data_IF_535421547758
#
_entry.id   IF_535421547758
#
_cell.length_a   1.000
_cell.length_b   1.000
_cell.length_c   1.000
_cell.angle_alpha   90.00
_cell.angle_beta   90.00
_cell.angle_gamma   90.00
#
_symmetry.space_group_name_H-M   'P 1'
#
loop_
_entity.id
_entity.type
_entity.pdbx_description
1 polymer ?
#
# COMPACT_ATOMS: atom_id res chain seq x y z
N UNK A 1 9.75 10.24 3.94
CA UNK A 1 7.78 9.73 3.22
C UNK A 1 7.09 10.91 3.84
N UNK A 2 6.93 11.93 2.84
CA UNK A 2 6.08 13.24 3.14
C UNK A 2 4.40 12.13 3.74
N UNK A 3 3.65 13.35 4.70
CA UNK A 3 1.63 12.92 4.96
C UNK A 3 1.05 12.83 3.46
N UNK A 4 1.66 13.57 2.45
CA UNK A 4 0.50 13.56 1.34
C UNK A 4 1.20 12.42 0.74
N UNK A 5 2.20 11.80 0.43
CA UNK A 5 2.65 10.42 0.36
C UNK A 5 2.08 9.43 0.69
N UNK A 6 1.92 9.32 2.25
CA UNK A 6 1.27 8.28 2.50
C UNK A 6 -0.09 8.40 2.38
N UNK A 7 -0.75 9.46 2.66
CA UNK A 7 -2.24 9.01 1.70
C UNK A 7 -2.37 9.12 0.65
N UNK A 8 -1.71 9.65 -0.48
CA UNK A 8 -1.16 8.90 -1.93
C UNK A 8 -1.38 7.46 -2.13
N UNK A 9 -0.65 6.81 -1.52
CA UNK A 9 -0.22 5.06 -1.46
C UNK A 9 -1.40 4.77 -0.83
N UNK A 10 -1.84 5.55 0.63
CA UNK A 10 -3.46 4.38 1.05
C UNK A 10 -4.44 4.83 0.43
N UNK A 11 -4.79 5.89 -0.26
CA UNK A 11 -5.86 5.50 -1.06
C UNK A 11 -5.57 4.91 -2.45
N UNK A 12 -4.35 4.80 -2.74
CA UNK A 12 -4.40 3.84 -3.83
C UNK A 12 -4.35 2.11 -3.12
N UNK A 13 -3.92 1.86 -2.28
CA UNK A 13 -4.25 0.48 -2.13
C UNK A 13 -5.63 0.13 -1.78
N UNK A 14 -6.18 1.31 -1.12
CA UNK A 14 -7.90 1.11 -0.84
C UNK A 14 -8.71 0.66 -1.95
N UNK A 15 -8.39 1.50 -3.54
CA UNK A 15 -8.91 1.40 -4.67
C UNK A 15 -8.52 0.07 -4.88
N UNK A 16 -7.97 -0.23 -4.73
CA UNK A 16 -7.33 -1.62 -5.81
C UNK A 16 -8.12 -3.02 -4.72
N UNK A 17 -8.17 -2.75 -3.18
CA UNK A 17 -8.97 -3.62 -2.40
C UNK A 17 -10.27 -3.70 -3.01
N UNK A 18 -10.51 -2.27 -2.85
CA UNK A 18 -12.00 -2.54 -3.25
C UNK A 18 -12.29 -2.79 -4.66
N UNK A 19 -11.89 -2.66 -5.71
CA UNK A 19 -11.86 -3.68 -6.98
C UNK A 19 -11.62 -5.06 -6.37
N UNK A 20 -10.43 -5.32 -6.22
CA UNK A 20 -10.32 -7.03 -5.69
C UNK A 20 -11.48 -7.31 -5.56
N UNK A 21 -12.40 -6.59 -4.36
CA UNK A 21 -13.62 -7.29 -3.84
C UNK A 21 -14.48 -7.29 -4.85
N UNK A 22 -14.47 -6.55 -5.43
CA UNK A 22 -15.94 -6.49 -6.82
C UNK A 22 -15.77 -7.53 -7.90
N UNK A 23 -14.21 -7.94 -8.31
CA UNK A 23 -14.30 -8.60 -8.97
C UNK A 23 -13.66 -10.24 -8.34
N UNK A 24 -13.63 -10.43 -7.05
CA UNK A 24 -14.04 -11.61 -6.67
C UNK A 24 -15.52 -12.12 -6.40
N UNK A 25 -16.45 -11.24 -6.15
CA UNK A 25 -18.06 -11.08 -6.03
C UNK A 25 -18.58 -11.37 -7.74
N UNK A 26 -17.55 -11.19 -8.57
CA UNK A 26 -17.91 -11.66 -10.32
C UNK A 26 -17.36 -13.26 -10.26
N UNK A 27 -17.16 -13.39 -9.63
CA UNK A 27 -16.01 -15.07 -9.93
C UNK A 27 -15.06 -15.19 -10.80
N UNK A 28 -14.65 -13.40 -10.79
CA UNK A 28 -13.07 -13.32 -11.63
C UNK A 28 -12.01 -13.16 -10.68
N UNK A 29 -11.64 -14.66 -10.12
CA UNK A 29 -10.90 -15.07 -9.21
C UNK A 29 -9.10 -14.52 -9.26
N UNK A 30 -8.68 -14.78 -10.77
CA UNK A 30 -7.25 -14.22 -11.46
C UNK A 30 -7.12 -12.62 -11.30
N UNK A 31 -8.18 -12.10 -11.81
CA UNK A 31 -8.24 -10.75 -11.33
C UNK A 31 -8.05 -10.14 -10.22
N UNK A 32 -8.81 -10.67 -9.13
CA UNK A 32 -8.94 -10.43 -8.30
C UNK A 32 -7.39 -10.51 -6.80
N UNK A 33 -6.87 -11.83 -7.42
CA UNK A 33 -5.88 -12.15 -7.12
C UNK A 33 -4.79 -11.14 -6.91
N UNK A 34 -4.75 -10.48 -8.33
CA UNK A 34 -3.93 -9.54 -9.01
C UNK A 34 -3.84 -8.17 -8.41
N UNK A 35 -4.94 -7.62 -8.53
CA UNK A 35 -5.62 -6.61 -7.43
C UNK A 35 -4.87 -6.92 -6.33
N UNK A 36 -5.23 -7.55 -4.89
CA UNK A 36 -4.98 -7.70 -3.86
C UNK A 36 -2.97 -7.84 -3.84
N UNK A 37 -2.45 -8.64 -4.50
CA UNK A 37 -1.10 -8.67 -4.87
C UNK A 37 -0.91 -7.08 -5.03
N UNK A 38 -0.69 -6.42 -6.15
CA UNK A 38 -0.96 -4.36 -6.44
C UNK A 38 -0.83 -4.13 -5.22
N UNK A 39 -2.15 -4.31 -4.52
CA UNK A 39 -2.59 -3.72 -3.13
C UNK A 39 -1.53 -4.02 -1.67
N UNK A 40 -0.96 -5.18 -1.99
CA UNK A 40 0.00 -5.64 -0.94
C UNK A 40 1.19 -4.76 -1.00
N UNK A 41 1.51 -4.88 -2.25
CA UNK A 41 3.20 -3.89 -2.82
C UNK A 41 2.98 -3.06 -2.41
N UNK A 42 1.88 -2.00 -2.51
CA UNK A 42 1.34 -0.55 -2.44
C UNK A 42 1.44 -0.27 -0.79
N UNK A 43 1.23 -1.59 0.13
CA UNK A 43 1.22 -1.38 1.33
C UNK A 43 2.45 -1.43 1.71
N UNK A 44 3.21 -2.69 1.40
CA UNK A 44 4.52 -2.57 1.44
C UNK A 44 5.72 -1.44 1.35
N UNK A 45 5.41 -0.73 0.15
CA UNK A 45 5.80 0.60 0.05
C UNK A 45 5.78 1.47 1.24
N UNK A 46 4.67 1.46 1.74
CA UNK A 46 4.24 2.37 2.40
C UNK A 46 4.84 2.20 3.83
N UNK A 47 4.53 1.24 4.13
CA UNK A 47 5.60 0.76 5.62
C UNK A 47 6.68 1.12 5.53
N UNK A 48 7.59 0.55 4.31
CA UNK A 48 8.92 0.76 4.35
C UNK A 48 9.16 2.09 4.49
N UNK A 49 8.50 2.92 3.57
CA UNK A 49 8.63 4.08 3.68
C UNK A 49 8.32 5.17 4.91
N UNK A 50 7.91 4.36 5.60
CA UNK A 50 7.63 5.09 7.06
C UNK A 50 8.53 4.86 8.52
N UNK A 51 9.17 3.26 7.81
CA UNK A 51 10.16 2.67 8.62
C UNK A 51 11.70 3.23 8.45
N UNK A 52 11.86 3.75 6.76
CA UNK A 52 13.12 4.62 6.71
C UNK A 52 13.30 5.88 7.43
N UNK A 53 12.03 6.54 7.39
CA UNK A 53 12.16 7.81 7.79
C UNK A 53 12.61 7.71 9.81
N UNK A 54 11.75 6.65 10.46
CA UNK A 54 11.83 6.75 11.72
C UNK A 54 13.44 6.34 12.04
N UNK A 55 14.09 5.45 11.11
CA UNK A 55 15.47 5.20 11.33
C UNK A 55 16.46 6.06 10.98
N UNK A 56 15.98 6.57 9.66
CA UNK A 56 17.11 8.14 9.47
C UNK A 56 16.71 9.24 10.79
N UNK A 57 15.53 9.18 11.21
CA UNK A 57 15.28 10.31 12.39
C UNK A 57 16.01 9.72 13.86
N UNK A 58 16.08 8.62 14.06
CA UNK A 58 17.02 7.91 15.28
C UNK A 58 18.62 8.07 14.86
N UNK A 59 19.12 8.07 13.92
CA UNK A 59 20.88 8.41 13.17
C UNK A 59 20.67 9.69 13.18
N UNK A 60 19.78 10.98 13.22
CA UNK A 60 20.50 12.12 13.73
C UNK A 60 20.52 12.79 14.73
N UNK A 61 20.12 11.73 15.66
CA UNK A 61 20.56 12.40 17.07
C UNK A 61 21.61 12.41 17.92
N UNK A 62 22.70 13.11 17.31
CA UNK A 62 23.95 12.71 17.71
C UNK A 62 24.62 13.76 17.87
#
# INVERSE_FOLDING_TARGET
MTFDNIQHLRKKAEKDINRAMREAKADNQPEAAALFKRAGITLLTLAQGIEDENHGNKTKTH
#
